data_IF_463055906691
#
_entry.id   IF_463055906691
#
_cell.length_a   1.000
_cell.length_b   1.000
_cell.length_c   1.000
_cell.angle_alpha   90.00
_cell.angle_beta   90.00
_cell.angle_gamma   90.00
#
_symmetry.space_group_name_H-M   'P 1'
#
loop_
_entity.id
_entity.type
_entity.pdbx_description
1 polymer ?
#
# COMPACT_ATOMS: atom_id res chain seq x y z
N UNK A 1 11.60 -16.27 -30.54
CA UNK A 1 12.70 -15.98 -29.04
C UNK A 1 13.18 -14.74 -29.60
N UNK A 2 12.64 -13.30 -29.52
CA UNK A 2 13.50 -11.88 -29.24
C UNK A 2 14.72 -12.43 -28.36
N UNK A 3 15.71 -12.02 -28.72
CA UNK A 3 16.91 -11.87 -28.07
C UNK A 3 17.02 -10.93 -27.32
N UNK A 4 16.94 -10.92 -26.24
CA UNK A 4 16.98 -9.72 -25.29
C UNK A 4 18.30 -8.99 -25.24
N UNK A 5 18.75 -7.97 -26.10
CA UNK A 5 20.50 -7.43 -25.52
C UNK A 5 20.30 -7.25 -24.67
N UNK A 6 20.88 -7.23 -23.21
CA UNK A 6 20.60 -7.33 -21.86
C UNK A 6 22.03 -5.66 -21.51
N UNK A 7 21.47 -4.99 -20.88
CA UNK A 7 22.97 -3.53 -21.05
C UNK A 7 23.60 -3.73 -19.70
N UNK A 8 24.73 -3.36 -19.40
CA UNK A 8 25.40 -2.76 -18.34
C UNK A 8 24.54 -1.80 -17.78
N UNK A 9 24.62 -1.65 -16.29
CA UNK A 9 24.39 -0.74 -15.25
C UNK A 9 25.94 0.23 -15.43
N UNK A 10 25.58 1.26 -14.84
CA UNK A 10 26.63 2.33 -14.47
C UNK A 10 25.98 3.27 -13.47
N UNK A 11 27.10 4.42 -13.47
CA UNK A 11 26.72 5.68 -12.82
C UNK A 11 25.51 6.50 -13.14
N UNK A 12 25.19 6.52 -14.00
CA UNK A 12 23.78 6.79 -15.23
C UNK A 12 22.80 5.86 -15.01
N UNK A 13 23.16 4.61 -15.42
CA UNK A 13 21.68 3.94 -15.22
C UNK A 13 21.92 3.09 -14.40
N UNK A 14 20.73 3.40 -13.19
CA UNK A 14 21.14 2.55 -12.06
C UNK A 14 20.13 1.37 -12.04
N UNK A 15 20.46 0.29 -11.01
CA UNK A 15 19.59 -0.67 -11.17
C UNK A 15 18.57 -0.20 -9.65
N UNK A 16 17.45 -1.20 -9.68
CA UNK A 16 16.25 -0.98 -8.58
C UNK A 16 15.74 -2.03 -8.26
N UNK A 17 16.44 -2.10 -6.42
CA UNK A 17 16.25 -3.11 -5.77
C UNK A 17 14.92 -2.81 -4.83
N UNK A 18 13.42 -3.19 -5.08
CA UNK A 18 12.45 -3.06 -4.20
C UNK A 18 12.30 -4.45 -3.25
N UNK A 19 12.82 -4.04 -2.19
CA UNK A 19 12.30 -4.92 -1.19
C UNK A 19 10.47 -4.64 -0.33
N UNK A 20 10.03 -5.45 -0.59
CA UNK A 20 9.04 -5.31 0.12
C UNK A 20 8.12 -6.23 0.93
N UNK A 21 7.44 -5.99 1.89
CA UNK A 21 7.10 -6.47 3.06
C UNK A 21 5.23 -6.10 3.04
N UNK A 22 4.36 -6.93 2.65
CA UNK A 22 2.73 -6.66 3.11
C UNK A 22 2.61 -6.03 4.51
N UNK A 23 1.46 -5.56 4.91
CA UNK A 23 1.02 -4.72 5.96
C UNK A 23 1.73 -4.29 7.22
N UNK A 24 3.09 -4.34 6.64
CA UNK A 24 4.01 -3.24 7.78
C UNK A 24 3.55 -2.15 7.90
N UNK A 25 3.63 -1.14 8.84
CA UNK A 25 3.21 -0.30 9.32
C UNK A 25 4.65 0.80 9.39
N UNK A 26 4.93 2.19 9.19
CA UNK A 26 6.18 2.20 9.83
C UNK A 26 6.67 2.11 11.28
N UNK A 27 5.26 2.34 12.20
CA UNK A 27 5.53 2.16 13.32
C UNK A 27 5.57 0.69 14.09
N UNK A 28 5.20 -0.01 13.14
CA UNK A 28 5.46 -1.43 13.69
C UNK A 28 6.72 -1.88 13.22
N UNK A 29 7.21 -1.16 11.90
CA UNK A 29 8.97 -1.51 11.92
C UNK A 29 9.49 -1.39 12.77
N UNK A 30 9.49 -0.19 13.22
CA UNK A 30 9.85 0.63 14.47
C UNK A 30 10.29 -0.33 15.35
N UNK A 31 9.22 -1.29 15.82
CA UNK A 31 8.85 -1.88 17.26
C UNK A 31 9.36 -3.61 16.37
N UNK A 32 9.06 -4.11 15.30
CA UNK A 32 9.36 -5.29 14.81
C UNK A 32 10.55 -5.48 14.29
N UNK A 33 11.16 -5.01 13.53
CA UNK A 33 12.47 -5.25 12.78
C UNK A 33 13.10 -3.83 13.42
N UNK A 34 13.61 -3.60 14.56
CA UNK A 34 14.68 -2.18 14.53
C UNK A 34 16.13 -2.34 14.27
N UNK A 35 16.66 -3.45 14.22
CA UNK A 35 18.21 -4.31 13.59
C UNK A 35 18.01 -3.84 12.29
N UNK A 36 17.37 -4.21 10.96
CA UNK A 36 17.06 -3.71 9.90
C UNK A 36 17.08 -1.84 9.97
N UNK A 37 16.12 -1.60 10.42
CA UNK A 37 15.52 -0.34 10.13
C UNK A 37 16.81 0.55 10.87
N UNK A 38 17.75 0.38 11.60
CA UNK A 38 19.05 0.81 12.55
C UNK A 38 20.24 0.71 11.46
N UNK A 39 20.06 -0.10 10.97
CA UNK A 39 21.18 -0.43 9.64
C UNK A 39 20.80 0.32 8.29
N UNK A 40 19.80 0.65 8.24
CA UNK A 40 19.11 1.31 6.71
C UNK A 40 19.19 2.68 6.50
N UNK A 41 18.89 2.97 8.00
CA UNK A 41 18.98 4.75 8.43
C UNK A 41 20.70 5.19 8.73
N UNK A 42 21.35 4.27 9.60
CA UNK A 42 22.46 4.91 10.06
C UNK A 42 23.49 4.29 9.25
N UNK A 43 23.63 2.85 8.76
CA UNK A 43 24.52 2.29 8.32
C UNK A 43 24.93 2.85 6.68
N UNK A 44 23.45 2.64 6.00
CA UNK A 44 23.58 2.69 4.81
C UNK A 44 22.73 4.44 3.96
N UNK A 45 22.33 5.04 5.52
CA UNK A 45 22.26 6.39 5.38
C UNK A 45 20.99 6.83 4.27
N UNK A 46 19.74 5.81 4.44
CA UNK A 46 18.61 5.75 3.82
C UNK A 46 18.16 6.51 4.67
N UNK A 47 17.03 7.00 3.78
CA UNK A 47 15.37 8.12 4.27
C UNK A 47 14.05 7.21 4.07
N UNK A 48 14.12 7.35 5.47
CA UNK A 48 12.80 6.89 6.02
C UNK A 48 11.60 8.16 6.17
N UNK A 49 11.01 7.78 4.93
CA UNK A 49 9.82 8.93 4.84
C UNK A 49 8.24 8.15 5.40
N UNK A 50 8.61 9.68 6.40
CA UNK A 50 7.55 9.37 7.41
C UNK A 50 6.05 10.04 7.55
N UNK A 51 6.18 10.46 5.98
CA UNK A 51 4.63 10.72 5.58
C UNK A 51 4.13 9.76 4.86
N UNK A 52 4.52 8.70 4.45
CA UNK A 52 4.36 7.98 3.49
C UNK A 52 2.94 7.49 3.35
N UNK A 53 1.93 7.29 3.08
CA UNK A 53 0.76 7.42 2.91
C UNK A 53 0.08 5.89 1.87
N UNK A 54 -1.04 5.44 2.30
CA UNK A 54 -1.40 4.35 0.62
C UNK A 54 -2.45 5.29 0.39
N UNK A 55 -2.66 4.78 -0.64
CA UNK A 55 -3.92 5.25 -1.82
C UNK A 55 -5.17 4.02 -2.39
N UNK A 56 -4.64 3.01 -1.42
CA UNK A 56 -5.38 2.08 -1.84
C UNK A 56 -5.83 0.86 -0.39
N UNK A 57 -7.18 0.21 -0.45
CA UNK A 57 -7.47 -0.61 0.50
C UNK A 57 -5.97 -1.82 1.17
N UNK A 58 -6.21 -2.69 0.08
CA UNK A 58 -4.92 -3.49 0.09
C UNK A 58 -3.61 -3.61 -1.09
N UNK A 59 -3.22 -4.57 -0.84
CA UNK A 59 -1.77 -5.01 -2.18
C UNK A 59 -1.95 -4.51 -3.47
N UNK A 60 -3.19 -5.30 -3.91
CA UNK A 60 -3.30 -4.92 -5.34
C UNK A 60 -3.39 -3.47 -5.66
N UNK A 61 -3.95 -2.68 -5.13
CA UNK A 61 -4.09 -1.05 -5.27
C UNK A 61 -3.10 -0.36 -5.24
N UNK A 62 -2.28 -0.74 -4.28
CA UNK A 62 -1.10 0.06 -3.91
C UNK A 62 0.20 -0.56 -5.05
N UNK A 63 0.42 -1.28 -5.14
CA UNK A 63 1.18 -1.59 -5.74
C UNK A 63 0.89 -1.72 -7.68
N UNK A 64 -0.13 -2.00 -7.77
CA UNK A 64 -0.79 -1.57 -9.22
C UNK A 64 -0.55 -0.04 -9.24
N UNK A 65 -0.58 1.00 -8.43
CA UNK A 65 -0.62 2.53 -8.37
C UNK A 65 1.28 2.85 -8.81
N UNK A 66 1.62 2.10 -7.41
CA UNK A 66 3.36 2.23 -7.93
C UNK A 66 4.03 2.21 -9.30
N UNK A 67 3.24 0.71 -9.78
CA UNK A 67 4.03 -0.37 -10.69
C UNK A 67 3.26 0.68 -12.18
N UNK A 68 2.56 1.53 -12.26
CA UNK A 68 1.53 1.98 -13.81
C UNK A 68 1.68 3.71 -13.63
N UNK A 69 1.45 4.23 -12.22
CA UNK A 69 1.09 5.80 -11.91
C UNK A 69 -0.54 5.89 -12.31
N UNK A 70 -1.16 4.55 -12.49
CA UNK A 70 -2.56 5.12 -12.76
C UNK A 70 -3.11 4.83 -11.51
N UNK A 71 -4.97 5.35 -11.41
CA UNK A 71 -5.70 5.03 -10.51
C UNK A 71 -6.48 3.71 -10.44
N UNK A 72 -5.87 2.64 -9.56
CA UNK A 72 -6.58 1.41 -9.59
C UNK A 72 -8.09 1.60 -9.50
N UNK A 73 -8.77 0.45 -10.35
CA UNK A 73 -10.50 0.29 -10.38
C UNK A 73 -10.92 1.77 -11.41
N UNK A 74 -10.40 2.38 -11.90
CA UNK A 74 -10.64 3.37 -12.79
C UNK A 74 -10.49 3.25 -14.24
N UNK A 75 -11.05 3.82 -14.87
CA UNK A 75 -10.80 3.98 -16.65
C UNK A 75 -9.68 3.88 -17.02
N UNK A 76 -8.35 4.47 -16.20
CA UNK A 76 -7.27 5.15 -16.51
C UNK A 76 -6.59 3.22 -16.48
N UNK A 77 -7.04 2.26 -16.72
CA UNK A 77 -6.72 0.97 -16.61
C UNK A 77 -7.88 -0.49 -17.33
N UNK A 78 -7.46 -1.42 -18.03
CA UNK A 78 -7.99 -2.19 -18.37
C UNK A 78 -9.17 -2.70 -17.27
N UNK A 79 -10.02 -3.69 -17.52
CA UNK A 79 -10.87 -4.46 -16.42
C UNK A 79 -9.42 -5.50 -15.85
N UNK A 80 -9.47 -5.56 -14.94
CA UNK A 80 -9.10 -6.32 -13.99
C UNK A 80 -9.51 -7.72 -13.73
N UNK A 81 -10.48 -8.14 -13.89
CA UNK A 81 -11.38 -9.26 -14.45
C UNK A 81 -10.69 -10.01 -15.23
N UNK A 82 -9.85 -9.36 -16.10
CA UNK A 82 -8.78 -10.14 -17.33
C UNK A 82 -7.85 -10.29 -16.64
N UNK A 83 -6.94 -10.95 -17.51
CA UNK A 83 -5.49 -10.85 -17.59
C UNK A 83 -4.89 -9.95 -17.38
N UNK A 84 -4.04 -9.73 -16.17
CA UNK A 84 -3.06 -8.17 -16.26
C UNK A 84 -2.07 -7.83 -17.13
N UNK A 85 -2.28 -9.04 -18.11
CA UNK A 85 -1.04 -8.18 -19.37
C UNK A 85 -1.47 -7.24 -19.89
N UNK A 86 -2.36 -6.29 -20.12
CA UNK A 86 -2.27 -5.29 -20.80
C UNK A 86 -2.19 -3.86 -20.52
N UNK A 87 -1.53 -4.49 -18.96
CA UNK A 87 -1.52 -2.74 -17.93
C UNK A 87 -0.16 -2.65 -18.28
N UNK A 88 -0.25 -1.19 -18.32
CA UNK A 88 1.43 -0.60 -18.29
C UNK A 88 2.57 -0.81 -17.29
N UNK A 89 2.70 -2.03 -16.31
CA UNK A 89 3.42 -2.24 -15.52
C UNK A 89 5.32 -1.35 -15.81
N UNK A 90 5.61 -0.79 -15.17
CA UNK A 90 7.14 -0.52 -15.84
C UNK A 90 7.93 -1.08 -15.14
N UNK A 91 7.99 -1.96 -14.75
CA UNK A 91 9.37 -3.38 -15.63
C UNK A 91 9.07 -3.51 -16.79
N UNK A 92 7.75 -3.31 -17.45
CA UNK A 92 7.94 -3.43 -18.90
C UNK A 92 8.97 -2.68 -19.55
N UNK A 93 8.82 -0.96 -19.10
CA UNK A 93 9.56 -0.26 -19.35
C UNK A 93 11.21 -0.51 -19.01
N UNK A 94 11.45 -1.01 -17.80
CA UNK A 94 12.94 -1.59 -17.49
C UNK A 94 12.97 -2.58 -18.26
N UNK A 95 12.30 -3.38 -18.62
CA UNK A 95 13.09 -4.81 -19.51
C UNK A 95 13.28 -4.05 -21.05
N UNK A 96 12.49 -3.13 -21.52
CA UNK A 96 12.71 -2.83 -23.19
C UNK A 96 13.80 -1.87 -22.95
N UNK A 97 14.36 -1.27 -21.96
CA UNK A 97 15.60 -0.12 -21.77
C UNK A 97 16.86 -1.13 -21.16
N UNK A 98 16.55 -2.41 -21.87
CA UNK A 98 17.78 -3.42 -21.72
C UNK A 98 18.08 -3.92 -19.81
N UNK A 99 17.27 -4.03 -18.85
CA UNK A 99 17.30 -4.44 -17.96
C UNK A 99 16.61 -5.99 -17.45
N UNK A 100 17.55 -6.36 -16.45
CA UNK A 100 16.69 -7.93 -16.84
C UNK A 100 15.73 -7.63 -15.56
N UNK A 101 14.86 -8.48 -15.65
CA UNK A 101 13.69 -7.90 -14.38
C UNK A 101 13.40 -9.35 -13.44
N UNK A 102 13.21 -9.04 -12.37
CA UNK A 102 12.77 -9.83 -11.72
C UNK A 102 11.20 -9.37 -10.92
N UNK A 103 10.33 -10.25 -10.27
CA UNK A 103 8.72 -10.16 -9.64
C UNK A 103 8.99 -11.54 -8.43
N UNK A 104 8.93 -11.94 -7.80
CA UNK A 104 9.01 -12.79 -6.48
C UNK A 104 7.88 -12.65 -5.22
N UNK A 105 7.07 -13.35 -5.04
CA UNK A 105 6.09 -13.58 -4.05
C UNK A 105 6.31 -14.65 -3.71
N UNK A 106 6.16 -15.01 -1.77
CA UNK A 106 6.18 -15.75 -0.59
C UNK A 106 5.33 -17.14 -0.74
N UNK A 107 3.82 -16.61 -0.60
CA UNK A 107 2.64 -16.95 -1.11
C UNK A 107 1.83 -17.05 -2.22
N UNK A 108 1.75 -18.04 -3.14
CA UNK A 108 0.87 -18.08 -4.73
C UNK A 108 -0.59 -18.26 -4.69
N UNK A 109 -0.75 -18.60 -3.10
CA UNK A 109 -2.61 -18.56 -2.81
C UNK A 109 -2.98 -17.25 -2.64
N UNK A 110 -2.45 -16.52 -1.92
CA UNK A 110 -2.32 -14.82 -1.63
C UNK A 110 -1.61 -14.06 -2.23
N UNK A 111 -1.05 -14.18 -3.45
CA UNK A 111 -0.28 -13.11 -4.06
C UNK A 111 -1.16 -12.18 -4.70
N UNK A 112 -0.52 -11.27 -4.97
CA UNK A 112 -0.85 -9.91 -4.94
C UNK A 112 -2.34 -9.63 -6.29
N UNK A 113 -1.18 -10.59 -7.53
CA UNK A 113 -1.86 -10.17 -8.70
C UNK A 113 -2.68 -11.60 -9.03
N UNK A 114 -2.25 -12.62 -8.16
CA UNK A 114 -3.51 -13.94 -8.80
C UNK A 114 -4.58 -14.22 -7.87
N UNK A 115 -4.98 -12.87 -6.97
CA UNK A 115 -6.25 -13.12 -6.26
C UNK A 115 -7.62 -12.42 -7.57
N UNK A 116 -6.76 -11.92 -9.15
CA UNK A 116 -7.41 -12.14 -10.03
C UNK A 116 -6.92 -13.42 -11.14
N UNK A 117 -7.23 -13.07 -11.75
CA UNK A 117 -6.98 -13.94 -13.63
C UNK A 117 -5.42 -13.68 -13.47
N UNK A 118 -4.73 -12.92 -12.66
CA UNK A 118 -3.23 -12.81 -12.54
C UNK A 118 -2.81 -12.62 -14.07
N UNK A 119 -1.68 -13.30 -14.67
CA UNK A 119 -1.07 -13.30 -15.42
C UNK A 119 -1.03 -14.15 -16.60
N UNK A 120 -1.16 -14.08 -17.63
CA UNK A 120 -1.01 -15.21 -19.09
C UNK A 120 0.46 -15.16 -19.18
N UNK A 121 1.38 -14.36 -19.23
CA UNK A 121 2.24 -14.98 -19.96
C UNK A 121 3.18 -13.79 -18.63
N UNK A 122 4.50 -14.76 -18.14
CA UNK A 122 5.95 -14.63 -17.09
C UNK A 122 5.52 -12.82 -16.94
N UNK A 123 5.09 -12.11 -15.55
CA UNK A 123 5.15 -11.28 -15.79
C UNK A 123 6.84 -10.37 -16.18
N UNK A 124 7.78 -10.71 -15.32
CA UNK A 124 9.02 -10.44 -15.29
C UNK A 124 10.13 -12.06 -15.91
N UNK A 125 11.19 -11.48 -16.52
CA UNK A 125 11.71 -12.21 -16.73
C UNK A 125 12.14 -13.29 -15.50
N UNK A 126 12.35 -13.05 -14.38
CA UNK A 126 12.45 -14.38 -13.13
C UNK A 126 10.85 -13.62 -12.49
N UNK A 127 10.16 -15.23 -12.44
CA UNK A 127 9.16 -15.35 -11.88
C UNK A 127 9.00 -16.15 -11.23
N UNK A 128 9.49 -15.91 -9.35
CA UNK A 128 9.32 -17.18 -8.62
C UNK A 128 8.26 -17.78 -8.15
N UNK A 129 7.01 -17.36 -8.35
CA UNK A 129 5.66 -18.20 -8.41
C UNK A 129 5.57 -19.78 -8.72
N UNK A 130 6.01 -20.30 -9.72
CA UNK A 130 5.84 -22.04 -10.12
C UNK A 130 6.81 -22.27 -9.18
N UNK A 131 8.11 -21.81 -8.47
CA UNK A 131 8.56 -22.52 -7.36
C UNK A 131 7.83 -22.59 -6.14
N UNK A 132 7.32 -21.74 -5.51
CA UNK A 132 6.25 -21.62 -4.13
C UNK A 132 5.20 -22.54 -4.49
N UNK A 133 4.69 -22.95 -5.90
CA UNK A 133 3.19 -23.62 -6.61
C UNK A 133 3.80 -24.58 -6.14
N UNK A 134 5.18 -25.25 -6.56
CA UNK A 134 5.58 -26.48 -6.73
C UNK A 134 6.00 -26.99 -5.05
N UNK A 135 6.90 -26.02 -4.06
CA UNK A 135 6.87 -26.45 -2.75
C UNK A 135 5.09 -26.99 -2.02
N UNK A 136 4.44 -26.09 -2.58
CA UNK A 136 3.17 -26.17 -1.54
C UNK A 136 2.40 -27.66 -2.63
N UNK A 137 2.71 -27.92 -3.54
CA UNK A 137 2.06 -29.21 -4.14
C UNK A 137 3.13 -30.53 -4.00
N UNK A 138 4.74 -30.28 -3.50
CA UNK A 138 5.12 -31.37 -3.32
C UNK A 138 4.70 -31.84 -1.84
N UNK A 139 3.87 -31.54 -1.38
CA UNK A 139 3.46 -32.38 -0.19
C UNK A 139 4.26 -33.29 1.06
N UNK A 140 5.81 -32.15 1.17
CA UNK A 140 6.20 -32.31 1.82
C UNK A 140 5.52 -32.59 3.59
N UNK A 141 6.11 -34.23 4.29
CA UNK A 141 5.78 -34.40 5.48
C UNK A 141 5.31 -33.08 6.38
N UNK A 142 4.73 -32.69 7.41
CA UNK A 142 4.87 -31.35 7.89
C UNK A 142 5.04 -30.07 7.15
N UNK A 143 5.11 -29.84 5.94
CA UNK A 143 4.11 -28.67 5.37
C UNK A 143 3.11 -28.48 5.04
N UNK A 144 2.35 -29.53 4.86
CA UNK A 144 0.61 -29.20 4.95
C UNK A 144 0.02 -28.42 5.99
N UNK A 145 -0.24 -27.16 5.48
CA UNK A 145 -1.22 -26.41 6.44
C UNK A 145 -2.36 -27.17 7.34
N UNK A 146 -2.87 -28.00 6.38
CA UNK A 146 -4.03 -28.94 7.38
C UNK A 146 -3.19 -29.41 8.42
N UNK A 147 -2.37 -30.32 8.41
CA UNK A 147 -1.15 -31.09 9.22
C UNK A 147 -0.82 -30.14 10.53
N UNK A 148 -1.19 -28.74 10.29
CA UNK A 148 -0.29 -27.56 11.28
C UNK A 148 -1.24 -27.53 11.55
N UNK A 149 -2.48 -27.34 11.78
CA UNK A 149 -3.70 -26.64 12.15
C UNK A 149 -3.80 -26.84 14.01
N UNK A 150 -3.29 -27.81 14.48
CA UNK A 150 -3.63 -28.67 15.63
C UNK A 150 -2.36 -27.67 16.60
N UNK A 151 -0.70 -27.70 15.89
CA UNK A 151 0.38 -26.80 16.39
C UNK A 151 -0.24 -25.42 16.42
N UNK A 152 -0.35 -24.77 15.25
CA UNK A 152 -0.62 -23.32 14.62
C UNK A 152 -1.97 -22.88 15.85
N UNK A 153 -2.65 -24.00 16.27
CA UNK A 153 -3.72 -23.45 16.99
C UNK A 153 -3.52 -23.05 18.76
N UNK A 154 -2.13 -24.25 18.98
CA UNK A 154 -1.57 -24.15 20.57
C UNK A 154 -0.60 -22.77 20.64
N UNK A 155 -0.11 -22.09 19.42
CA UNK A 155 0.47 -20.97 19.21
C UNK A 155 0.12 -19.32 18.57
N UNK A 156 -1.64 -20.23 18.36
CA UNK A 156 -2.06 -18.83 17.78
C UNK A 156 -1.53 -18.04 16.60
N UNK A 157 -1.32 -18.82 16.19
CA UNK A 157 -0.36 -19.05 14.62
C UNK A 157 -1.31 -18.76 13.58
N UNK A 158 -2.60 -19.89 13.20
CA UNK A 158 -3.94 -19.46 12.13
C UNK A 158 -3.23 -20.51 11.10
N UNK A 159 -3.67 -20.12 10.08
CA UNK A 159 -3.69 -21.17 9.11
C UNK A 159 -2.73 -20.91 7.99
N UNK A 160 -1.86 -19.60 7.95
CA UNK A 160 -1.74 -19.07 6.57
C UNK A 160 -0.10 -19.90 5.70
N UNK A 161 0.29 -20.46 6.58
CA UNK A 161 1.78 -21.10 6.03
C UNK A 161 2.27 -21.93 7.25
N UNK A 162 3.37 -22.36 7.01
CA UNK A 162 4.41 -23.57 7.88
C UNK A 162 5.39 -22.70 8.26
N UNK A 163 5.75 -21.63 8.08
CA UNK A 163 7.06 -20.85 8.20
C UNK A 163 8.04 -21.29 7.66
N UNK A 164 8.25 -22.39 7.44
CA UNK A 164 9.54 -23.68 7.32
C UNK A 164 9.18 -24.37 6.24
N UNK A 165 10.10 -24.65 5.31
CA UNK A 165 10.12 -26.18 4.32
C UNK A 165 11.52 -26.69 5.35
N UNK A 166 11.05 -27.93 6.02
CA UNK A 166 11.64 -28.79 6.77
C UNK A 166 12.86 -27.84 7.71
N UNK A 167 13.95 -27.57 7.54
CA UNK A 167 14.87 -26.86 8.51
C UNK A 167 14.92 -25.27 7.91
N UNK A 168 14.32 -25.27 6.80
CA UNK A 168 14.59 -23.98 6.63
C UNK A 168 13.41 -23.07 6.56
N UNK A 169 13.53 -21.45 7.01
CA UNK A 169 12.65 -20.53 6.67
C UNK A 169 12.15 -19.92 5.67
N UNK A 170 10.75 -20.37 5.52
CA UNK A 170 10.60 -19.88 3.62
C UNK A 170 10.86 -18.48 3.46
N UNK A 171 11.05 -17.35 4.10
CA UNK A 171 12.03 -15.93 3.47
C UNK A 171 13.38 -16.38 3.32
N UNK A 172 13.93 -17.29 3.71
CA UNK A 172 15.18 -17.41 3.41
C UNK A 172 15.43 -17.63 1.33
N UNK A 173 14.77 -18.63 1.06
CA UNK A 173 14.42 -19.35 -0.23
C UNK A 173 14.13 -17.51 -1.17
N UNK A 174 13.38 -16.91 -0.56
CA UNK A 174 13.14 -15.99 -1.42
C UNK A 174 14.04 -14.79 -1.57
N UNK A 175 15.18 -14.81 -0.19
CA UNK A 175 16.23 -13.68 -0.08
C UNK A 175 17.64 -14.16 -1.37
N UNK A 176 17.15 -15.96 -0.63
CA UNK A 176 18.59 -16.59 -1.80
C UNK A 176 18.01 -16.25 -3.19
N UNK A 177 17.21 -16.58 -3.88
CA UNK A 177 16.69 -16.47 -5.19
C UNK A 177 16.65 -14.73 -5.45
N UNK A 178 17.08 -13.92 -4.34
CA UNK A 178 16.84 -12.68 -4.75
C UNK A 178 18.70 -12.39 -4.91
N UNK A 179 19.36 -12.89 -4.01
CA UNK A 179 20.95 -12.84 -3.82
C UNK A 179 21.43 -13.18 -5.30
N UNK A 180 20.70 -14.49 -5.20
CA UNK A 180 21.38 -15.25 -7.12
C UNK A 180 21.10 -14.63 -8.00
N UNK A 181 19.93 -13.85 -8.12
CA UNK A 181 19.37 -13.28 -9.23
C UNK A 181 20.80 -12.10 -9.57
N UNK A 182 20.69 -11.18 -8.22
CA UNK A 182 21.72 -9.65 -8.18
C UNK A 182 23.24 -10.63 -8.72
N UNK A 183 23.84 -11.98 -8.37
CA UNK A 183 24.79 -12.50 -8.16
C UNK A 183 25.21 -12.78 -9.83
N UNK A 184 24.21 -13.56 -10.43
CA UNK A 184 24.38 -14.35 -11.53
C UNK A 184 24.40 -13.21 -12.87
N UNK A 185 23.66 -11.95 -12.86
CA UNK A 185 23.79 -11.38 -13.88
C UNK A 185 24.57 -10.21 -13.27
N UNK A 186 25.49 -10.03 -12.72
CA UNK A 186 26.70 -9.00 -12.30
C UNK A 186 26.40 -7.45 -12.31
N UNK A 187 27.38 -7.25 -13.84
CA UNK A 187 26.81 -5.82 -14.58
C UNK A 187 25.92 -5.04 -15.02
N UNK A 188 24.90 -6.14 -15.42
CA UNK A 188 23.71 -6.04 -16.12
C UNK A 188 22.74 -4.88 -15.38
N UNK A 189 22.22 -4.19 -15.92
CA UNK A 189 20.60 -3.53 -15.72
C UNK A 189 19.87 -4.46 -14.78
N UNK A 190 19.51 -4.29 -13.81
CA UNK A 190 18.83 -4.80 -12.88
C UNK A 190 17.63 -4.10 -12.11
N UNK A 191 16.37 -5.22 -12.75
CA UNK A 191 15.00 -4.55 -11.55
C UNK A 191 14.18 -5.17 -11.10
N UNK A 192 14.52 -5.64 -9.60
CA UNK A 192 13.67 -6.45 -8.63
C UNK A 192 12.57 -6.02 -7.96
N UNK A 193 11.56 -6.67 -8.10
CA UNK A 193 10.67 -6.31 -7.13
C UNK A 193 10.19 -8.16 -6.65
N UNK A 194 10.29 -7.62 -5.08
CA UNK A 194 10.40 -9.22 -4.05
C UNK A 194 9.23 -8.15 -3.20
N UNK A 195 8.71 -9.15 -2.94
CA UNK A 195 7.16 -9.23 -1.97
C UNK A 195 7.39 -10.09 -0.92
N UNK A 196 6.75 -9.96 0.67
CA UNK A 196 7.16 -10.69 1.42
C UNK A 196 5.92 -10.87 1.99
N UNK A 197 5.21 -11.89 2.06
CA UNK A 197 3.47 -11.90 2.67
C UNK A 197 3.46 -12.58 3.78
N UNK A 198 4.26 -13.72 3.76
CA UNK A 198 3.85 -15.14 5.17
C UNK A 198 4.10 -14.43 6.34
N UNK A 199 5.02 -13.42 6.49
CA UNK A 199 5.94 -12.96 7.81
C UNK A 199 4.69 -11.87 8.75
N UNK A 200 3.97 -11.13 7.86
CA UNK A 200 3.16 -10.20 7.92
C UNK A 200 1.91 -9.71 7.75
N UNK A 201 1.42 -10.56 6.67
CA UNK A 201 -0.12 -10.21 6.34
C UNK A 201 -1.26 -10.76 7.63
N UNK A 202 -0.47 -11.67 8.11
CA UNK A 202 -1.95 -12.38 9.26
C UNK A 202 -1.74 -12.60 11.18
N UNK A 203 -0.17 -11.45 11.22
CA UNK A 203 0.32 -10.86 12.43
C UNK A 203 0.90 -10.05 12.63
N UNK A 204 0.96 -9.60 14.10
CA UNK A 204 1.11 -8.15 14.69
C UNK A 204 2.61 -8.10 14.62
N UNK A 205 3.78 -9.45 14.67
CA UNK A 205 4.97 -9.46 15.40
C UNK A 205 5.83 -10.73 14.62
N UNK A 206 5.43 -11.51 14.06
CA UNK A 206 6.27 -12.35 13.35
C UNK A 206 7.36 -12.43 12.80
N UNK A 207 7.42 -10.94 12.04
CA UNK A 207 7.76 -10.39 10.71
C UNK A 207 9.31 -9.80 12.28
N UNK A 208 9.72 -9.87 12.64
CA UNK A 208 11.14 -9.93 13.97
C UNK A 208 11.53 -11.40 14.04
N UNK A 209 11.09 -12.43 13.74
CA UNK A 209 11.38 -13.46 13.80
C UNK A 209 12.91 -13.65 12.42
N UNK A 210 12.28 -12.58 11.27
CA UNK A 210 13.58 -12.10 10.27
C UNK A 210 14.08 -11.16 9.98
N UNK A 211 14.46 -10.16 11.43
CA UNK A 211 14.93 -9.00 11.37
C UNK A 211 16.23 -8.99 11.37
N UNK A 212 17.07 -9.60 11.96
CA UNK A 212 18.29 -9.85 11.59
C UNK A 212 18.76 -10.70 10.25
N UNK A 213 18.09 -11.68 9.69
CA UNK A 213 18.13 -12.20 8.51
C UNK A 213 17.74 -10.79 7.34
N UNK A 214 16.66 -9.97 7.38
CA UNK A 214 16.82 -8.93 6.78
C UNK A 214 17.92 -7.81 6.78
N UNK A 215 18.52 -7.28 7.65
CA UNK A 215 19.77 -7.01 8.16
C UNK A 215 20.90 -7.52 7.25
N UNK A 216 20.92 -8.52 7.49
CA UNK A 216 21.82 -9.63 6.97
C UNK A 216 22.23 -9.66 5.50
N UNK A 217 20.40 -9.27 5.02
CA UNK A 217 20.73 -8.95 3.62
C UNK A 217 21.00 -7.92 2.88
N UNK A 218 21.02 -6.74 3.64
CA UNK A 218 20.93 -5.43 3.48
C UNK A 218 22.42 -5.05 3.77
N UNK A 219 22.83 -5.63 4.43
CA UNK A 219 24.68 -5.74 4.98
C UNK A 219 25.66 -6.18 3.65
N UNK A 220 24.61 -7.57 2.94
CA UNK A 220 25.57 -8.26 2.19
C UNK A 220 25.33 -7.79 0.72
N UNK A 221 24.47 -6.64 0.47
CA UNK A 221 24.50 -5.49 -0.90
C UNK A 221 25.24 -4.91 -0.75
N UNK A 222 25.51 -4.12 1.16
CA UNK A 222 26.60 -3.09 1.05
C UNK A 222 27.74 -3.62 0.59
N UNK A 223 28.42 -4.54 1.61
CA UNK A 223 29.88 -4.87 1.78
C UNK A 223 29.88 -5.56 0.36
N UNK A 224 29.24 -6.23 -0.45
CA UNK A 224 29.45 -6.68 -2.04
C UNK A 224 29.36 -5.95 -2.87
N UNK A 225 29.55 -4.44 -3.26
CA UNK A 225 29.35 -3.63 -3.74
C UNK A 225 28.45 -3.30 -4.67
N UNK A 226 27.12 -4.36 -4.65
CA UNK A 226 26.01 -4.17 -4.83
C UNK A 226 24.83 -2.78 -5.08
N UNK A 227 25.20 -2.14 -4.06
CA UNK A 227 24.54 -0.77 -3.57
C UNK A 227 25.45 0.33 -4.47
N UNK A 228 26.42 0.40 -5.13
CA UNK A 228 27.15 1.39 -5.85
C UNK A 228 26.67 1.94 -6.86
N UNK A 229 26.12 0.99 -7.94
CA UNK A 229 25.03 1.53 -8.98
C UNK A 229 23.69 0.97 -8.84
N UNK A 230 23.12 1.22 -7.29
CA UNK A 230 21.56 0.54 -7.27
C UNK A 230 21.21 1.69 -6.55
N UNK A 231 19.55 1.48 -6.75
CA UNK A 231 18.34 2.58 -5.29
C UNK A 231 18.17 1.57 -4.61
N UNK A 232 17.71 1.26 -3.59
CA UNK A 232 17.02 0.47 -3.06
C UNK A 232 16.14 1.11 -2.44
N UNK A 233 15.15 0.06 -2.21
CA UNK A 233 13.77 0.59 -1.73
C UNK A 233 13.69 -0.46 -0.53
N UNK A 234 13.03 -0.18 0.33
CA UNK A 234 12.39 -0.95 1.54
C UNK A 234 11.22 -0.35 1.70
N UNK A 235 10.10 -1.43 1.52
CA UNK A 235 8.48 -0.65 1.72
C UNK A 235 7.92 -1.70 2.16
N UNK A 236 6.20 -1.19 2.51
CA UNK A 236 4.71 -2.01 1.99
C UNK A 236 4.02 -1.25 1.68
N UNK A 237 2.91 -1.78 1.47
CA UNK A 237 1.82 -1.20 1.01
C UNK A 237 0.57 -0.38 2.02
N UNK A 238 0.69 -1.46 3.12
CA UNK A 238 -0.34 -0.74 4.03
C UNK A 238 -0.09 -1.17 4.96
N UNK A 239 -0.32 -0.96 6.56
CA UNK A 239 -0.18 -1.44 7.86
C UNK A 239 -1.30 -2.69 7.94
N UNK A 240 -1.22 -3.14 9.54
CA UNK A 240 -2.49 -4.21 9.76
C UNK A 240 -3.76 -4.11 9.32
N UNK A 241 -4.32 -5.36 8.42
CA UNK A 241 -5.49 -5.12 7.91
C UNK A 241 -6.33 -6.03 9.25
N UNK A 242 -6.27 -7.02 9.57
CA UNK A 242 -6.60 -7.74 10.32
C UNK A 242 -6.28 -7.25 12.24
N UNK A 243 -7.15 -8.62 12.62
CA UNK A 243 -7.46 -8.26 14.36
C UNK A 243 -7.53 -6.41 14.84
N UNK A 244 -7.99 -6.77 16.16
CA UNK A 244 -8.80 -6.12 16.85
C UNK A 244 -8.07 -4.39 16.58
N UNK A 245 -6.58 -4.30 16.78
CA UNK A 245 -5.68 -3.64 16.68
C UNK A 245 -6.31 -2.17 15.48
N UNK A 246 -6.67 -3.10 14.62
CA UNK A 246 -7.45 -1.88 13.43
C UNK A 246 -8.65 -1.30 13.54
N UNK A 247 -9.00 -1.74 14.90
CA UNK A 247 -10.40 -0.91 14.79
C UNK A 247 -10.40 0.15 16.03
N UNK A 248 -8.72 0.91 16.66
CA UNK A 248 -8.44 1.62 17.38
C UNK A 248 -8.01 2.80 16.73
N UNK A 249 -7.90 4.14 16.91
CA UNK A 249 -7.23 4.92 16.74
C UNK A 249 -6.05 5.09 15.77
N UNK A 250 -5.30 4.89 16.29
CA UNK A 250 -4.17 4.32 16.58
C UNK A 250 -3.56 3.46 15.65
N UNK A 251 -4.38 1.87 15.05
CA UNK A 251 -4.09 1.12 14.04
C UNK A 251 -4.61 1.58 12.55
N UNK A 252 -5.75 2.57 12.89
CA UNK A 252 -6.25 3.08 11.63
C UNK A 252 -5.31 3.84 10.95
N UNK A 253 -4.49 4.45 11.30
CA UNK A 253 -3.16 5.59 11.42
C UNK A 253 -2.21 4.74 10.65
N UNK A 254 -2.01 3.74 11.66
CA UNK A 254 -0.89 2.69 11.31
C UNK A 254 -1.03 1.88 9.94
N UNK A 255 -2.55 1.52 9.55
CA UNK A 255 -2.60 1.20 8.59
C UNK A 255 -2.53 2.04 7.29
N UNK A 256 -2.88 2.84 7.57
CA UNK A 256 -2.99 4.54 6.48
C UNK A 256 -1.13 4.56 5.99
N UNK A 257 -0.64 4.10 7.48
CA UNK A 257 1.09 5.17 6.80
C UNK A 257 1.85 3.63 7.15
N UNK A 258 2.39 2.85 5.59
CA UNK A 258 3.44 1.53 6.00
C UNK A 258 4.51 2.71 6.21
N UNK A 259 5.71 1.29 6.12
CA UNK A 259 7.34 1.77 5.92
C UNK A 259 6.98 2.00 4.50
N UNK A 260 8.12 2.99 4.57
CA UNK A 260 9.09 3.13 3.36
C UNK A 260 10.68 4.06 3.57
N UNK A 261 11.38 3.20 2.88
CA UNK A 261 12.44 4.05 3.04
C UNK A 261 13.48 3.94 1.52
N UNK A 262 13.83 4.67 1.39
CA UNK A 262 14.83 4.75 0.23
C UNK A 262 16.39 5.19 0.75
N UNK A 263 17.40 4.25 -0.34
CA UNK A 263 19.13 4.55 -0.17
C UNK A 263 19.26 4.76 -1.63
N UNK A 264 20.02 5.35 -1.90
CA UNK A 264 20.77 6.05 -3.32
C UNK A 264 21.96 5.89 -3.35
N UNK A 265 22.57 5.34 -4.40
CA UNK A 265 24.24 5.30 -3.94
C UNK A 265 25.22 6.59 -4.13
N UNK A 266 25.94 6.37 -3.22
CA UNK A 266 27.21 7.50 -3.11
C UNK A 266 27.62 8.48 -4.20
N UNK A 267 27.94 7.91 -5.52
CA UNK A 267 27.98 9.01 -6.77
C UNK A 267 26.60 9.86 -7.04
N UNK A 268 25.46 9.47 -6.81
CA UNK A 268 24.24 9.90 -7.11
C UNK A 268 24.12 11.44 -5.88
N UNK A 269 24.77 11.17 -4.90
CA UNK A 269 24.63 11.59 -3.76
C UNK A 269 25.87 13.08 -3.97
N UNK A 270 26.94 12.89 -4.40
CA UNK A 270 27.59 13.70 -5.20
C UNK A 270 27.65 14.45 -6.51
N UNK A 271 27.12 13.86 -7.49
CA UNK A 271 26.70 14.05 -8.56
C UNK A 271 25.30 14.90 -9.12
N UNK A 272 24.58 15.24 -7.79
CA UNK A 272 23.35 15.65 -7.99
C UNK A 272 22.78 15.88 -6.33
N UNK A 273 23.32 17.09 -5.85
CA UNK A 273 23.12 17.28 -4.36
C UNK A 273 22.09 17.73 -4.32
N UNK A 274 21.35 17.88 -5.05
CA UNK A 274 19.48 18.27 -4.48
C UNK A 274 18.73 17.09 -4.30
N UNK A 275 18.93 15.70 -4.97
CA UNK A 275 18.19 14.58 -4.26
C UNK A 275 18.44 14.60 -3.36
N UNK A 276 19.56 14.25 -2.54
CA UNK A 276 19.45 14.17 -0.89
C UNK A 276 18.81 14.98 -0.38
N UNK A 277 19.17 16.27 -0.41
CA UNK A 277 18.53 17.59 -0.01
C UNK A 277 16.84 17.21 0.47
N UNK A 278 16.75 16.95 -1.53
CA UNK A 278 14.54 16.89 -1.99
C UNK A 278 14.35 15.37 -0.50
N UNK A 279 14.99 14.36 -0.68
CA UNK A 279 14.47 13.50 -0.08
C UNK A 279 15.00 13.78 1.74
N UNK A 280 15.68 14.78 2.19
CA UNK A 280 15.61 14.73 3.33
C UNK A 280 14.42 15.46 3.88
N UNK A 281 14.25 16.25 2.94
CA UNK A 281 13.25 17.55 3.02
C UNK A 281 11.71 16.59 2.85
N UNK A 282 11.41 15.35 2.03
CA UNK A 282 10.40 15.01 1.86
C UNK A 282 10.28 13.50 2.70
N UNK A 283 11.35 13.42 4.07
CA UNK A 283 11.17 12.35 4.96
C UNK A 283 10.15 12.78 5.96
N UNK A 284 9.60 14.11 6.00
CA UNK A 284 8.39 14.42 6.76
C UNK A 284 7.23 15.19 5.37
N UNK A 285 7.36 14.91 4.55
CA UNK A 285 6.16 15.58 3.35
C UNK A 285 4.84 14.35 3.33
N UNK A 286 3.91 13.95 2.71
CA UNK A 286 2.93 13.83 2.72
C UNK A 286 3.96 13.17 1.22
N UNK A 287 3.96 11.93 1.13
CA UNK A 287 4.41 10.95 0.02
C UNK A 287 3.34 9.83 -0.44
N UNK A 288 3.18 9.32 -1.61
CA UNK A 288 2.27 7.99 -1.96
C UNK A 288 3.15 7.02 -3.05
N UNK A 289 2.44 6.35 -3.29
CA UNK A 289 3.24 5.33 -4.64
C UNK A 289 2.87 6.13 -5.95
N UNK A 290 2.16 7.17 -5.93
CA UNK A 290 2.44 7.92 -7.52
C UNK A 290 3.80 8.66 -7.51
N UNK A 291 4.23 8.84 -6.09
CA UNK A 291 5.44 9.47 -6.21
C UNK A 291 6.60 8.68 -6.11
N UNK A 292 6.35 7.49 -5.98
CA UNK A 292 6.97 6.26 -5.73
C UNK A 292 7.23 6.22 -7.40
N UNK A 293 6.18 5.89 -8.27
CA UNK A 293 6.12 5.56 -9.59
C UNK A 293 6.85 6.89 -10.52
N UNK A 294 7.45 8.19 -10.09
CA UNK A 294 7.46 9.21 -10.65
C UNK A 294 9.05 9.16 -10.46
N UNK A 295 9.62 8.50 -9.17
CA UNK A 295 11.00 8.18 -9.18
C UNK A 295 11.99 7.40 -9.73
N UNK A 296 10.65 6.28 -10.06
CA UNK A 296 10.99 5.06 -10.72
C UNK A 296 11.17 5.42 -12.26
N UNK A 297 10.28 6.58 -12.71
CA UNK A 297 10.66 7.35 -14.23
C UNK A 297 12.01 8.07 -14.10
N UNK A 298 12.10 8.47 -13.49
CA UNK A 298 13.82 9.37 -13.12
C UNK A 298 14.86 8.12 -13.50
N UNK A 299 14.58 7.16 -12.61
CA UNK A 299 15.72 6.14 -12.96
C UNK A 299 16.15 5.75 -14.31
N UNK A 300 14.84 4.98 -14.41
CA UNK A 300 14.54 4.48 -15.75
C UNK A 300 14.98 5.27 -17.25
N UNK A 301 14.69 6.43 -16.94
CA UNK A 301 15.17 7.82 -17.83
C UNK A 301 16.29 8.19 -17.96
N UNK A 302 16.83 7.85 -16.42
CA UNK A 302 18.18 8.38 -16.35
C UNK A 302 18.41 9.90 -16.25
N UNK A 303 17.37 10.52 -15.78
CA UNK A 303 17.32 12.31 -16.02
C UNK A 303 16.85 12.87 -14.95
N UNK A 304 18.05 12.80 -14.02
CA UNK A 304 18.46 13.36 -12.82
C UNK A 304 17.87 15.13 -12.64
N UNK A 305 18.14 15.53 -13.39
CA UNK A 305 18.01 16.87 -13.59
C UNK A 305 16.67 17.34 -13.88
N UNK A 306 15.53 16.73 -14.52
CA UNK A 306 14.53 17.04 -14.26
C UNK A 306 13.55 17.31 -12.83
N UNK A 307 14.17 16.85 -11.76
CA UNK A 307 13.90 16.93 -10.85
C UNK A 307 14.34 17.74 -9.80
N UNK A 308 15.80 18.74 -10.38
CA UNK A 308 15.90 20.12 -10.25
C UNK A 308 14.67 21.10 -9.96
N UNK A 309 13.94 21.14 -11.00
CA UNK A 309 13.15 22.44 -11.44
C UNK A 309 11.98 21.94 -10.42
N UNK A 310 11.61 22.79 -10.04
CA UNK A 310 10.84 23.94 -8.87
C UNK A 310 9.41 23.29 -9.32
N UNK A 311 8.49 22.93 -8.78
CA UNK A 311 7.18 22.94 -8.92
C UNK A 311 6.47 24.49 -8.98
N UNK A 312 5.77 24.82 -9.85
CA UNK A 312 4.89 25.88 -10.02
C UNK A 312 3.59 25.52 -8.73
N UNK A 313 3.66 25.85 -7.44
CA UNK A 313 2.74 25.72 -6.27
C UNK A 313 1.35 26.88 -6.64
N UNK A 314 1.21 27.45 -7.74
CA UNK A 314 0.42 28.35 -8.02
C UNK A 314 -0.40 27.61 -9.07
N UNK A 315 0.00 26.96 -10.00
CA UNK A 315 -0.99 25.55 -10.65
C UNK A 315 -1.61 24.51 -10.44
N UNK A 316 -1.97 23.93 -10.66
CA UNK A 316 -2.25 22.10 -10.18
C UNK A 316 -1.73 21.14 -9.45
N UNK A 317 -1.15 21.26 -8.35
CA UNK A 317 0.07 19.78 -7.99
C UNK A 317 -0.41 18.37 -9.26
N UNK A 318 0.81 18.16 -9.68
CA UNK A 318 0.63 16.38 -10.35
C UNK A 318 0.12 15.94 -9.21
N UNK A 319 -0.66 14.56 -9.46
CA UNK A 319 -1.07 12.91 -8.62
C UNK A 319 0.19 12.83 -7.83
N UNK A 320 1.03 12.52 -9.06
CA UNK A 320 2.86 12.07 -8.77
C UNK A 320 3.89 13.40 -8.76
N UNK A 321 4.53 13.38 -7.92
CA UNK A 321 5.92 14.30 -8.00
C UNK A 321 7.08 12.81 -7.27
N UNK A 322 8.18 13.26 -7.51
CA UNK A 322 9.16 12.17 -7.82
C UNK A 322 9.82 12.61 -6.58
N UNK A 323 10.21 11.87 -5.97
CA UNK A 323 10.73 11.67 -4.47
C UNK A 323 12.06 12.39 -4.41
N UNK A 324 12.70 12.73 -5.98
CA UNK A 324 14.15 13.54 -6.00
C UNK A 324 13.42 14.92 -6.24
N UNK A 325 12.92 15.29 -6.40
CA UNK A 325 12.28 16.46 -5.79
C UNK A 325 11.31 16.88 -5.18
N UNK A 326 11.34 18.45 -4.06
CA UNK A 326 10.81 18.89 -3.16
C UNK A 326 9.35 18.60 -3.20
N UNK A 327 8.69 17.67 -2.45
CA UNK A 327 7.83 17.87 -2.51
C UNK A 327 6.61 19.07 -1.56
N UNK A 328 5.74 19.82 -2.20
CA UNK A 328 5.16 20.68 -1.37
C UNK A 328 4.50 20.73 -0.24
N UNK A 329 5.10 21.46 1.43
CA UNK A 329 4.38 21.14 2.45
C UNK A 329 3.03 21.72 2.40
N UNK A 330 2.32 22.52 1.83
CA UNK A 330 0.93 22.45 1.68
C UNK A 330 -0.02 21.64 0.61
N UNK A 331 0.86 20.22 0.18
CA UNK A 331 0.42 19.75 -0.76
C UNK A 331 -0.73 18.59 0.05
N UNK A 332 -2.42 18.72 -0.27
CA UNK A 332 -3.19 17.91 0.33
C UNK A 332 -3.10 16.88 0.08
N UNK A 333 -4.22 15.76 0.49
CA UNK A 333 -5.00 14.40 0.23
C UNK A 333 -5.43 14.13 -1.36
N UNK A 334 -5.94 15.14 -1.69
CA UNK A 334 -6.65 15.56 -2.87
C UNK A 334 -5.84 15.53 -3.90
N UNK A 335 -4.43 16.60 -3.63
CA UNK A 335 -3.38 16.89 -4.19
C UNK A 335 -2.35 15.44 -4.87
N UNK A 336 -2.73 14.39 -3.67
CA UNK A 336 -1.95 13.36 -3.81
C UNK A 336 -2.37 12.34 -3.96
N UNK A 337 -3.89 12.78 -5.09
CA UNK A 337 -5.20 11.47 -5.26
C UNK A 337 -4.94 10.29 -3.89
N UNK A 338 -4.94 11.09 -3.19
CA UNK A 338 -5.49 9.73 -1.33
C UNK A 338 -6.84 9.95 -1.76
N UNK A 339 -7.62 8.75 -1.46
CA UNK A 339 -9.12 8.84 -1.26
C UNK A 339 -9.29 9.31 0.28
N UNK A 340 -10.05 9.97 0.77
CA UNK A 340 -10.35 10.73 1.91
C UNK A 340 -10.68 9.62 2.61
N UNK A 341 -11.18 8.53 2.82
CA UNK A 341 -11.10 7.26 3.71
C UNK A 341 -9.79 7.04 4.20
N UNK A 342 -8.54 6.94 3.40
CA UNK A 342 -7.12 6.93 3.78
C UNK A 342 -6.00 7.99 3.94
N UNK A 343 -6.86 9.27 4.32
CA UNK A 343 -6.45 10.57 4.29
C UNK A 343 -6.24 10.25 5.96
N UNK A 344 -4.45 10.96 6.46
CA UNK A 344 -4.29 10.84 7.78
C UNK A 344 -3.84 12.16 8.06
N UNK A 345 -4.46 13.47 7.13
CA UNK A 345 -4.55 14.72 8.04
C UNK A 345 -5.46 14.84 9.14
N UNK A 346 -6.37 14.33 9.69
CA UNK A 346 -7.36 14.58 10.39
C UNK A 346 -7.08 14.18 11.79
N UNK A 347 -7.86 14.92 12.54
CA UNK A 347 -8.10 14.45 13.56
C UNK A 347 -9.21 14.34 14.10
N UNK A 348 -10.00 13.71 15.50
CA UNK A 348 -11.00 12.79 15.77
C UNK A 348 -11.42 12.92 17.18
N UNK A 349 -12.25 13.65 17.14
CA UNK A 349 -13.27 14.29 18.56
C UNK A 349 -14.02 13.24 18.70
N UNK A 350 -14.51 12.46 20.01
CA UNK A 350 -15.29 11.30 20.36
C UNK A 350 -16.98 12.44 20.47
N UNK A 351 -17.93 11.73 19.68
CA UNK A 351 -19.24 12.28 20.00
C UNK A 351 -19.90 10.99 20.85
N UNK A 352 -21.47 11.40 21.34
CA UNK A 352 -22.29 10.55 22.05
C UNK A 352 -23.09 9.69 20.82
N UNK A 353 -22.69 8.43 20.48
CA UNK A 353 -22.88 7.56 19.74
C UNK A 353 -24.64 7.26 19.76
N UNK A 354 -25.30 7.89 20.84
CA UNK A 354 -26.85 7.22 21.06
C UNK A 354 -27.50 9.31 21.11
N UNK A 355 -26.71 10.00 20.13
CA UNK A 355 -27.28 11.70 19.97
C UNK A 355 -27.90 11.57 18.87
N UNK A 356 -28.80 12.47 18.52
CA UNK A 356 -29.19 12.22 16.97
C UNK A 356 -28.91 12.48 16.00
N UNK A 357 -27.85 13.46 15.76
CA UNK A 357 -27.02 13.16 14.49
C UNK A 357 -26.08 11.92 14.47
N UNK A 358 -25.76 11.17 15.35
CA UNK A 358 -25.24 9.98 15.20
C UNK A 358 -25.78 9.26 14.20
N UNK A 359 -27.31 9.03 14.99
CA UNK A 359 -28.34 8.38 14.44
C UNK A 359 -29.05 8.30 13.12
N UNK A 360 -28.60 9.78 12.79
CA UNK A 360 -29.46 10.18 11.83
C UNK A 360 -28.21 9.57 10.55
N UNK A 361 -26.90 9.94 11.06
CA UNK A 361 -25.58 9.27 9.82
C UNK A 361 -26.29 7.98 9.76
N UNK A 362 -26.05 6.96 11.16
CA UNK A 362 -26.20 5.66 10.74
C UNK A 362 -27.64 5.04 10.22
N UNK A 363 -28.26 6.46 10.31
CA UNK A 363 -29.45 5.37 9.25
C UNK A 363 -29.28 5.94 7.49
N UNK A 364 -28.64 7.04 7.61
CA UNK A 364 -28.12 7.54 6.07
C UNK A 364 -26.99 6.28 5.45
N UNK A 365 -26.00 5.96 6.21
CA UNK A 365 -24.95 5.15 5.83
C UNK A 365 -25.71 3.81 5.56
N UNK A 366 -26.81 2.97 6.34
CA UNK A 366 -27.43 1.92 6.35
C UNK A 366 -28.15 2.22 4.82
N UNK A 367 -29.00 2.94 4.93
CA UNK A 367 -29.50 3.27 3.59
C UNK A 367 -28.82 3.48 2.15
N UNK A 368 -27.50 3.86 2.39
CA UNK A 368 -26.53 4.05 1.30
C UNK A 368 -26.45 2.68 0.98
N UNK A 369 -25.80 1.85 1.90
CA UNK A 369 -25.44 0.59 1.85
C UNK A 369 -26.41 -0.39 0.89
N UNK A 370 -28.05 -0.61 1.44
CA UNK A 370 -28.82 -1.00 0.67
C UNK A 370 -29.09 -0.94 -0.53
N UNK A 371 -29.37 1.05 -1.01
CA UNK A 371 -29.61 1.38 -2.66
C UNK A 371 -28.28 0.82 -3.06
N UNK A 372 -26.83 0.45 -2.62
CA UNK A 372 -25.45 0.24 -3.43
C UNK A 372 -25.94 -1.46 -3.68
N UNK A 373 -26.50 -2.27 -3.02
CA UNK A 373 -26.88 -3.47 -2.75
C UNK A 373 -27.68 -3.93 -3.62
N UNK A 374 -28.96 -2.77 -4.18
CA UNK A 374 -29.62 -3.27 -4.52
C UNK A 374 -29.83 -3.91 -5.91
N UNK A 375 -28.65 -3.55 -6.63
CA UNK A 375 -28.02 -3.97 -8.07
C UNK A 375 -28.21 -5.58 -8.04
N UNK A 376 -27.99 -6.18 -6.76
CA UNK A 376 -27.96 -7.95 -6.67
C UNK A 376 -29.43 -8.14 -6.57
N UNK A 377 -30.57 -7.69 -6.80
CA UNK A 377 -31.99 -7.84 -6.13
C UNK A 377 -31.76 -8.99 -4.71
N UNK A 378 -32.65 -9.46 -5.08
CA UNK A 378 -33.12 -10.17 -3.34
C UNK A 378 -31.81 -11.26 -3.17
N UNK A 379 -30.58 -10.94 -3.53
CA UNK A 379 -29.62 -11.90 -3.21
C UNK A 379 -28.82 -11.68 -1.58
N UNK A 380 -29.24 -10.08 -1.23
CA UNK A 380 -28.51 -9.35 -0.16
C UNK A 380 -29.72 -9.35 0.49
N UNK A 381 -29.67 -9.64 1.76
CA UNK A 381 -30.82 -9.49 2.44
C UNK A 381 -30.50 -7.59 2.94
N UNK A 382 -31.64 -7.44 3.40
CA UNK A 382 -32.16 -5.66 3.27
C UNK A 382 -31.32 -5.41 4.83
N UNK A 383 -30.37 -4.87 4.72
CA UNK A 383 -29.59 -4.32 6.45
C UNK A 383 -30.23 -2.92 7.44
N UNK A 384 -30.36 -3.68 8.14
CA UNK A 384 -30.66 -3.02 9.14
C UNK A 384 -29.84 -2.18 10.35
N UNK A 385 -29.45 -0.83 10.57
CA UNK A 385 -29.21 -0.78 12.16
C UNK A 385 -29.19 -1.52 12.76
N UNK A 386 -28.24 -2.17 13.95
CA UNK A 386 -27.85 -3.04 15.08
C UNK A 386 -27.70 -1.41 16.24
N UNK A 387 -26.54 -1.11 16.71
CA UNK A 387 -26.65 0.00 17.01
C UNK A 387 -24.80 0.63 16.45
N UNK A 388 -24.89 2.36 17.21
CA UNK A 388 -23.57 2.87 16.52
C UNK A 388 -22.80 2.77 17.80
N UNK A 389 -21.68 1.88 17.18
CA UNK A 389 -20.74 1.80 18.33
C UNK A 389 -19.86 2.78 18.71
N UNK A 390 -19.06 3.61 17.69
CA UNK A 390 -18.69 4.98 17.68
C UNK A 390 -18.99 5.88 16.83
N UNK A 391 -18.84 7.10 17.24
CA UNK A 391 -18.95 8.37 16.60
C UNK A 391 -18.17 9.06 16.60
N UNK A 392 -17.03 9.73 15.66
CA UNK A 392 -16.05 11.21 15.82
C UNK A 392 -16.53 12.56 14.64
N UNK A 393 -16.83 13.78 15.58
CA UNK A 393 -16.44 14.83 14.54
C UNK A 393 -15.24 14.57 14.61
N UNK A 394 -14.57 14.94 12.99
CA UNK A 394 -13.76 14.58 12.14
C UNK A 394 -12.85 16.21 11.86
N UNK A 395 -12.04 17.06 11.98
CA UNK A 395 -11.24 17.97 12.13
C UNK A 395 -10.19 18.21 11.10
N UNK A 396 -10.25 18.95 10.58
CA UNK A 396 -9.00 18.59 8.91
C UNK A 396 -7.74 19.36 9.99
N UNK A 397 -6.33 18.56 10.54
CA UNK A 397 -5.42 19.43 11.18
C UNK A 397 -4.52 20.19 9.81
N UNK A 398 -5.26 20.09 8.46
CA UNK A 398 -4.67 21.08 7.76
C UNK A 398 -4.74 22.65 7.92
N UNK A 399 -4.24 23.02 8.69
CA UNK A 399 -3.77 24.93 8.62
C UNK A 399 -3.69 25.22 7.34
N UNK A 400 -5.20 25.14 6.40
CA UNK A 400 -4.97 26.06 5.60
C UNK A 400 -5.06 27.79 6.25
N UNK A 401 -4.17 28.44 6.26
CA UNK A 401 -3.87 30.09 6.32
C UNK A 401 -5.19 30.18 5.92
N UNK A 402 -5.90 30.58 5.57
CA UNK A 402 -7.29 31.28 5.34
C UNK A 402 -6.50 32.86 5.22
N UNK A 403 -5.55 32.96 4.85
CA UNK A 403 -4.84 34.45 4.96
C UNK A 403 -4.85 35.13 3.84
N UNK A 404 -5.40 34.07 2.58
CA UNK A 404 -4.58 34.61 0.72
C UNK A 404 -6.16 34.26 0.65
N UNK A 405 -7.45 34.16 0.96
CA UNK A 405 -8.62 34.14 -0.06
C UNK A 405 -9.10 35.19 -0.38
N UNK A 406 -7.94 35.42 -1.56
CA UNK A 406 -8.63 37.15 -2.03
C UNK A 406 -9.85 37.35 -1.97
N UNK A 407 -9.92 38.10 -1.53
CA UNK A 407 -11.96 38.77 -1.40
C UNK A 407 -12.57 38.86 -2.77
N UNK A 408 -13.29 37.94 -3.26
CA UNK A 408 -14.13 37.61 -4.68
C UNK A 408 -15.45 37.69 -3.79
N UNK A 409 -15.92 38.95 -5.04
CA UNK A 409 -17.87 39.22 -4.73
C UNK A 409 -18.67 37.81 -4.12
N UNK A 410 -17.93 36.56 -4.74
CA UNK A 410 -18.51 35.45 -4.73
C UNK A 410 -18.46 34.68 -3.78
N UNK A 411 -17.60 35.00 -3.09
CA UNK A 411 -17.43 34.73 -1.12
C UNK A 411 -18.82 35.61 -0.51
N UNK A 412 -19.01 36.73 -0.62
CA UNK A 412 -19.47 37.90 -0.32
C UNK A 412 -21.05 37.01 -0.38
N UNK A 413 -21.99 36.88 -1.22
CA UNK A 413 -22.90 36.68 -1.94
C UNK A 413 -23.42 35.38 -1.76
N UNK A 414 -22.38 34.19 -1.71
CA UNK A 414 -22.41 32.64 -1.18
C UNK A 414 -21.13 32.11 -0.54
N UNK A 415 -21.43 32.24 1.33
CA UNK A 415 -20.37 31.75 1.55
C UNK A 415 -20.85 30.12 1.27
N UNK A 416 -19.26 29.57 1.51
CA UNK A 416 -19.47 28.38 0.89
C UNK A 416 -19.94 27.43 1.94
N UNK A 417 -20.96 26.62 2.10
CA UNK A 417 -21.64 25.84 3.61
C UNK A 417 -20.70 25.29 4.00
N UNK A 418 -20.82 25.43 5.45
CA UNK A 418 -19.95 24.67 6.61
C UNK A 418 -20.17 23.04 6.58
N UNK A 419 -19.66 22.90 5.81
CA UNK A 419 -19.26 21.21 5.38
C UNK A 419 -18.47 20.56 6.72
N UNK A 420 -19.04 19.79 7.02
CA UNK A 420 -19.25 19.42 8.66
C UNK A 420 -18.78 17.84 8.60
N UNK A 421 -17.24 17.43 8.94
CA UNK A 421 -17.12 15.97 8.56
C UNK A 421 -17.42 15.01 9.96
N UNK A 422 -17.93 13.40 9.40
CA UNK A 422 -18.41 12.69 10.93
C UNK A 422 -17.49 11.26 10.33
N UNK A 423 -17.22 10.34 11.23
CA UNK A 423 -16.85 8.83 11.14
C UNK A 423 -17.68 8.41 12.45
N UNK A 424 -18.23 7.31 11.66
CA UNK A 424 -18.99 6.33 12.16
C UNK A 424 -18.79 5.29 12.18
N UNK A 425 -19.14 4.22 13.36
CA UNK A 425 -18.41 2.43 13.70
C UNK A 425 -19.98 2.38 13.57
N UNK A 426 -20.26 1.18 13.18
CA UNK A 426 -21.97 1.23 13.22
C UNK A 426 -22.30 -0.14 13.12
N UNK A 427 -23.16 -1.07 13.83
CA UNK A 427 -23.40 -2.30 13.22
C UNK A 427 -24.67 -2.52 12.22
N UNK A 428 -24.74 -3.73 11.79
CA UNK A 428 -26.06 -3.76 10.88
C UNK A 428 -26.08 -5.23 11.57
N UNK A 429 -27.54 -5.31 11.40
CA UNK A 429 -27.94 -7.17 10.92
C UNK A 429 -28.86 -6.85 9.87
N UNK A 430 -29.17 -8.54 9.64
CA UNK A 430 -28.19 -9.87 9.98
C UNK A 430 -27.22 -9.66 9.56
N UNK A 431 -26.10 -10.39 10.27
CA UNK A 431 -24.51 -10.83 9.79
C UNK A 431 -23.73 -9.91 11.15
N UNK A 432 -24.43 -9.41 11.65
CA UNK A 432 -23.64 -8.43 12.80
C UNK A 432 -22.42 -7.87 11.75
N UNK A 433 -22.57 -7.11 10.96
CA UNK A 433 -21.43 -6.69 9.91
C UNK A 433 -21.66 -5.31 10.96
N UNK A 434 -19.74 -5.00 11.27
CA UNK A 434 -18.99 -3.81 11.62
C UNK A 434 -18.88 -2.99 10.37
N UNK A 435 -19.42 -1.93 10.06
CA UNK A 435 -18.68 -0.78 9.12
C UNK A 435 -18.07 0.47 9.98
N UNK A 436 -17.56 0.83 8.96
CA UNK A 436 -16.78 2.37 9.76
C UNK A 436 -16.94 3.41 8.16
N UNK A 437 -17.46 4.32 8.22
CA UNK A 437 -17.54 5.16 6.94
C UNK A 437 -17.58 6.65 7.20
N UNK A 438 -16.86 7.76 6.60
CA UNK A 438 -16.76 9.31 6.86
C UNK A 438 -17.63 10.01 5.74
N UNK A 439 -18.46 10.36 6.70
CA UNK A 439 -19.62 11.32 6.01
C UNK A 439 -19.70 13.32 6.23
N UNK A 440 -19.70 13.75 4.84
CA UNK A 440 -19.98 14.96 5.10
C UNK A 440 -21.52 15.24 5.24
N UNK A 441 -21.87 16.71 6.05
CA UNK A 441 -22.99 17.03 5.67
C UNK A 441 -22.70 18.74 5.41
N UNK A 442 -23.76 19.20 5.05
CA UNK A 442 -23.97 20.80 5.20
C UNK A 442 -24.91 21.12 5.46
N UNK A 443 -25.30 22.22 6.06
CA UNK A 443 -26.41 22.81 7.03
C UNK A 443 -27.84 22.86 6.67
N UNK A 444 -28.13 22.09 5.13
CA UNK A 444 -29.27 22.01 5.05
C UNK A 444 -29.72 20.49 5.21
N UNK A 445 -28.77 20.08 6.13
CA UNK A 445 -28.87 18.26 6.29
C UNK A 445 -28.96 17.35 5.18
N UNK A 446 -28.13 17.40 4.02
CA UNK A 446 -28.27 16.21 3.17
C UNK A 446 -26.56 15.77 3.83
N UNK A 447 -26.61 14.37 3.56
CA UNK A 447 -25.28 13.53 4.08
C UNK A 447 -24.76 13.13 2.36
N UNK A 448 -23.31 12.96 2.40
CA UNK A 448 -22.62 11.95 1.78
C UNK A 448 -21.43 11.65 2.05
N UNK A 449 -21.25 10.75 1.33
CA UNK A 449 -20.06 9.54 2.02
C UNK A 449 -18.57 9.81 1.29
N UNK A 450 -18.05 10.22 2.41
CA UNK A 450 -16.52 10.43 1.82
C UNK A 450 -15.68 9.25 1.50
N UNK A 451 -15.42 8.66 0.13
CA UNK A 451 -15.02 7.87 0.31
C UNK A 451 -15.80 5.99 0.08
N UNK A 452 -15.68 5.72 1.04
CA UNK A 452 -16.63 3.95 1.32
C UNK A 452 -16.80 3.72 1.87
N UNK A 453 -17.82 2.83 2.04
CA UNK A 453 -18.09 2.07 3.33
C UNK A 453 -17.69 1.05 3.61
N UNK A 454 -16.57 0.72 4.80
CA UNK A 454 -15.48 0.34 4.59
C UNK A 454 -15.86 -1.60 5.57
N UNK A 455 -16.23 -2.37 5.73
CA UNK A 455 -16.17 -3.59 6.54
C UNK A 455 -15.44 -3.93 7.57
N UNK A 456 -15.47 -3.61 8.75
CA UNK A 456 -13.72 -3.72 9.40
C UNK A 456 -13.90 -5.16 10.17
N UNK A 457 -15.11 -5.97 10.31
CA UNK A 457 -14.81 -7.32 11.05
C UNK A 457 -14.70 -8.57 9.81
N UNK A 458 -14.83 -10.03 9.87
CA UNK A 458 -14.73 -10.57 9.21
C UNK A 458 -15.86 -11.40 8.72
N UNK A 459 -15.73 -11.48 7.56
CA UNK A 459 -17.41 -11.51 7.05
C UNK A 459 -17.76 -13.04 6.41
N UNK A 460 -16.45 -13.75 6.58
CA UNK A 460 -16.73 -15.50 6.56
C UNK A 460 -17.57 -15.71 4.85
N UNK A 461 -17.93 -16.84 5.42
CA UNK A 461 -19.20 -17.66 4.05
C UNK A 461 -20.94 -16.21 3.79
N UNK A 462 -20.55 -15.24 4.87
CA UNK A 462 -21.65 -14.50 4.58
C UNK A 462 -22.78 -13.40 3.51
N UNK A 463 -21.30 -13.64 2.43
CA UNK A 463 -21.74 -13.32 1.34
C UNK A 463 -21.29 -13.95 0.06
N UNK A 464 -21.55 -15.15 -0.01
CA UNK A 464 -21.55 -16.16 -0.63
C UNK A 464 -22.01 -16.02 -2.27
N UNK A 465 -23.49 -15.62 -2.17
CA UNK A 465 -24.38 -15.09 -2.96
C UNK A 465 -23.88 -13.96 -4.33
N UNK A 466 -22.89 -12.94 -3.49
CA UNK A 466 -22.31 -11.88 -4.03
C UNK A 466 -20.52 -12.15 -5.06
N UNK A 467 -20.14 -12.33 -6.18
CA UNK A 467 -18.83 -12.15 -6.39
C UNK A 467 -18.61 -10.73 -6.47
N UNK A 468 -19.00 -9.90 -7.16
CA UNK A 468 -18.81 -8.91 -7.14
C UNK A 468 -17.82 -7.97 -5.77
N UNK A 469 -16.41 -7.54 -5.97
CA UNK A 469 -15.87 -7.74 -4.65
C UNK A 469 -16.31 -6.11 -4.08
N UNK A 470 -16.71 -4.90 -4.35
CA UNK A 470 -17.08 -3.96 -3.85
C UNK A 470 -18.45 -4.21 -2.53
N UNK A 471 -19.38 -4.99 -3.75
CA UNK A 471 -20.71 -5.01 -2.97
C UNK A 471 -20.54 -6.30 -1.97
N UNK A 472 -19.42 -7.50 -2.25
CA UNK A 472 -19.11 -8.51 -1.74
C UNK A 472 -18.54 -8.53 0.16
N UNK A 473 -18.07 -6.97 0.73
CA UNK A 473 -18.42 -7.30 2.26
C UNK A 473 -19.30 -6.15 2.49
N UNK A 474 -19.89 -6.00 1.86
CA UNK A 474 -21.58 -5.07 2.22
C UNK A 474 -22.65 -5.83 2.56
N UNK A 475 -22.57 -7.32 1.76
CA UNK A 475 -23.71 -8.15 1.23
C UNK A 475 -23.93 -9.39 2.80
N UNK A 476 -24.92 -9.32 3.28
CA UNK A 476 -25.31 -10.92 3.99
C UNK A 476 -26.61 -11.37 2.75
N UNK A 477 -25.86 -12.38 2.47
CA UNK A 477 -26.72 -13.41 1.64
C UNK A 477 -28.32 -13.42 2.44
N UNK A 478 -29.27 -12.94 1.39
CA UNK A 478 -30.48 -13.69 2.07
C UNK A 478 -30.94 -15.05 2.15
#
# INVERSE_FOLDING_TARGET
>A
MQHHKFLNDSKKHLNVYIFGMDSLSRLAAERTIPITLRYIEQDLGGFIMKGYTKVGANTFPNLVTLLTGKVCYSKELPPHEEHLDPYPFIWKNFSNSGYVTMFSEDLPDMGTFTYWKGFKDPPAMHYMRPFYLALDTFGLPNTKRSSLIPENNNIHLGNYSALCVKNTPKHHFYMNYYKQFITFYGNKRKFALGWLNELTHGYDNLVQLADRDYMLFFKWLKESGRLDHSILILMSDHGIMQRDIKNTLAGRTENRMPIFAIVIPPHLKSKYPHIPRNLQTNTKRLSTAYDVHETLVDILESDFLRSMKKLNELEMLPRGISLFREIPERRSCDDAAIPGDYCVCNSYEPMDANGAISKDIGQFLVTHINQALSKHGDKCANLHISHIKNSYFVKSNLQRRRENEEFTLKNLFRPDPDIKKYLSVFETRPGNALFEALVNTNDEGSYDVIGRVNRINKYGNQSWCVKEKFSKPLCFCS
#
